data_IF_476006201527
#
_entry.id   IF_476006201527
#
_cell.length_a   1.000
_cell.length_b   1.000
_cell.length_c   1.000
_cell.angle_alpha   90.00
_cell.angle_beta   90.00
_cell.angle_gamma   90.00
#
_symmetry.space_group_name_H-M   'P 1'
#
loop_
_entity.id
_entity.type
_entity.pdbx_description
1 polymer ?
#
# COMPACT_ATOMS: atom_id res chain seq x y z
N UNK A 1 -49.86 44.10 11.59
CA UNK A 1 -48.97 43.62 11.76
C UNK A 1 -47.74 45.30 12.56
N UNK A 2 -46.98 44.63 13.66
CA UNK A 2 -46.19 46.12 13.66
C UNK A 2 -45.16 45.77 12.73
N UNK A 3 -44.71 47.20 11.91
CA UNK A 3 -43.69 47.55 11.00
C UNK A 3 -42.35 46.60 11.52
N UNK A 4 -42.09 47.17 13.06
CA UNK A 4 -40.47 46.05 13.34
C UNK A 4 -40.60 44.89 13.43
N UNK A 5 -41.64 44.28 13.80
CA UNK A 5 -41.76 42.54 13.51
C UNK A 5 -41.44 42.05 11.99
N UNK A 6 -41.91 42.81 11.21
CA UNK A 6 -42.29 42.76 9.70
C UNK A 6 -40.54 42.87 9.47
N UNK A 7 -40.21 43.80 9.58
CA UNK A 7 -38.64 43.81 9.63
C UNK A 7 -37.47 42.82 10.24
N UNK A 8 -37.91 42.71 11.60
CA UNK A 8 -37.02 41.20 11.77
C UNK A 8 -37.18 40.09 10.98
N UNK A 9 -38.85 39.12 11.09
CA UNK A 9 -38.40 38.09 9.81
C UNK A 9 -38.12 38.14 8.87
N UNK A 10 -38.27 39.73 7.96
CA UNK A 10 -37.70 39.88 7.27
C UNK A 10 -35.92 39.72 6.62
N UNK A 11 -35.29 40.22 7.97
CA UNK A 11 -33.64 40.09 7.51
C UNK A 11 -33.47 38.76 8.20
N UNK A 12 -34.25 37.87 9.26
CA UNK A 12 -33.55 36.90 9.68
C UNK A 12 -34.05 35.04 8.62
N UNK A 13 -34.99 35.85 7.54
CA UNK A 13 -35.36 34.94 6.64
C UNK A 13 -34.03 35.01 5.28
N UNK A 14 -33.56 36.19 5.05
CA UNK A 14 -32.26 36.70 4.65
C UNK A 14 -31.30 36.34 4.59
N UNK A 15 -31.30 35.88 6.22
CA UNK A 15 -29.90 35.46 7.00
C UNK A 15 -30.04 33.68 6.74
N UNK A 16 -31.17 33.65 6.79
CA UNK A 16 -30.89 32.05 6.47
C UNK A 16 -31.17 31.35 5.45
N UNK A 17 -31.38 32.43 4.33
CA UNK A 17 -31.06 32.55 2.64
C UNK A 17 -29.59 31.93 2.45
N UNK A 18 -29.14 33.06 2.96
CA UNK A 18 -27.32 33.37 2.96
C UNK A 18 -26.97 31.96 3.11
N UNK A 19 -27.01 31.81 4.62
CA UNK A 19 -26.44 30.62 5.10
C UNK A 19 -26.96 28.92 4.55
N UNK A 20 -28.25 28.88 3.74
CA UNK A 20 -28.65 27.54 3.07
C UNK A 20 -27.21 27.97 1.73
N UNK A 21 -27.10 29.33 1.24
CA UNK A 21 -26.74 29.00 0.05
C UNK A 21 -25.18 28.92 0.00
N UNK A 22 -24.57 29.62 1.26
CA UNK A 22 -23.36 28.89 1.73
C UNK A 22 -22.47 27.76 1.69
N UNK A 23 -23.96 27.23 2.58
CA UNK A 23 -23.73 25.61 2.45
C UNK A 23 -23.72 24.98 1.46
N UNK A 24 -24.91 25.27 0.31
CA UNK A 24 -24.89 24.34 -0.81
C UNK A 24 -23.18 24.75 -1.60
N UNK A 25 -23.03 25.98 -1.55
CA UNK A 25 -21.75 26.10 -2.78
C UNK A 25 -20.28 25.25 -1.88
N UNK A 26 -20.64 25.14 -0.14
CA UNK A 26 -19.23 24.35 0.14
C UNK A 26 -19.52 23.02 -0.02
N UNK A 27 -21.25 22.28 0.27
CA UNK A 27 -21.17 20.77 -0.74
C UNK A 27 -20.83 20.78 -2.22
N UNK A 28 -21.07 21.48 -2.95
CA UNK A 28 -20.90 21.14 -4.23
C UNK A 28 -19.38 21.37 -4.60
N UNK A 29 -17.85 22.41 -3.75
CA UNK A 29 -16.70 22.91 -3.97
C UNK A 29 -16.51 20.67 -3.17
N UNK A 30 -17.03 20.54 -2.48
CA UNK A 30 -16.52 19.06 -1.99
C UNK A 30 -17.04 18.17 -2.81
N UNK A 31 -18.22 17.88 -3.30
CA UNK A 31 -18.65 17.22 -4.09
C UNK A 31 -17.30 17.32 -5.82
N UNK A 32 -17.35 18.39 -6.14
CA UNK A 32 -16.46 18.41 -7.14
C UNK A 32 -14.36 17.76 -7.00
N UNK A 33 -14.25 18.06 -5.63
CA UNK A 33 -13.06 18.08 -5.34
C UNK A 33 -12.62 16.16 -4.57
N UNK A 34 -13.99 15.62 -4.91
CA UNK A 34 -13.83 13.97 -4.18
C UNK A 34 -14.32 13.40 -5.91
N UNK A 35 -14.66 14.11 -6.48
CA UNK A 35 -14.98 13.22 -8.13
C UNK A 35 -13.42 13.21 -8.69
N UNK A 36 -12.88 14.90 -8.99
CA UNK A 36 -11.57 14.73 -9.54
C UNK A 36 -10.76 13.92 -8.44
N UNK A 37 -10.35 13.26 -7.45
CA UNK A 37 -9.93 12.65 -6.42
C UNK A 37 -10.00 10.89 -6.84
N UNK A 38 -11.17 10.82 -7.44
CA UNK A 38 -11.61 9.72 -7.99
C UNK A 38 -11.46 9.36 -9.02
N UNK A 39 -10.90 10.72 -10.17
CA UNK A 39 -10.56 10.11 -11.41
C UNK A 39 -11.50 10.38 -12.20
N UNK A 40 -12.77 11.12 -11.90
CA UNK A 40 -14.54 11.56 -12.37
C UNK A 40 -14.25 12.58 -12.91
N UNK A 41 -13.16 12.74 -13.31
CA UNK A 41 -13.22 13.88 -14.74
C UNK A 41 -12.49 13.93 -16.17
N UNK A 42 -13.15 15.39 -16.67
CA UNK A 42 -12.79 15.38 -18.34
C UNK A 42 -11.76 16.22 -17.89
N UNK A 43 -10.78 16.14 -19.01
CA UNK A 43 -9.11 16.74 -19.45
C UNK A 43 -9.81 17.67 -20.57
N UNK A 44 -9.73 19.05 -19.95
CA UNK A 44 -10.31 20.36 -21.01
C UNK A 44 -8.74 20.76 -21.12
N UNK A 45 -8.07 20.48 -22.35
CA UNK A 45 -6.91 21.53 -22.58
C UNK A 45 -6.43 23.32 -22.62
N UNK A 46 -5.27 23.19 -22.58
CA UNK A 46 -5.24 24.93 -22.83
C UNK A 46 -5.22 25.29 -24.50
N UNK A 47 -6.18 26.37 -24.78
CA UNK A 47 -6.27 26.21 -26.35
C UNK A 47 -4.83 26.90 -26.79
N UNK A 48 -3.69 27.88 -26.05
CA UNK A 48 -2.80 28.20 -26.75
C UNK A 48 -1.58 27.08 -25.84
N UNK A 49 -2.12 26.47 -25.27
CA UNK A 49 -0.91 25.26 -24.85
C UNK A 49 0.10 25.76 -23.57
N UNK A 50 -0.42 26.93 -23.16
CA UNK A 50 0.32 27.62 -22.04
C UNK A 50 -0.29 26.70 -20.77
N UNK A 51 0.77 26.94 -19.83
CA UNK A 51 0.23 26.92 -18.45
C UNK A 51 0.15 28.06 -18.04
N UNK A 52 -1.10 28.16 -16.84
CA UNK A 52 -1.53 29.10 -16.30
C UNK A 52 -2.25 28.60 -14.99
N UNK A 53 -2.69 29.70 -13.90
CA UNK A 53 -3.22 28.70 -13.02
C UNK A 53 -4.70 27.84 -12.87
N UNK A 54 -5.44 28.37 -14.30
CA UNK A 54 -6.40 27.15 -14.50
C UNK A 54 -5.91 26.08 -15.31
N UNK A 55 -5.02 25.75 -16.11
CA UNK A 55 -4.31 25.14 -16.60
C UNK A 55 -3.18 24.77 -15.94
N UNK A 56 -3.12 23.93 -14.90
CA UNK A 56 -1.62 23.84 -14.36
C UNK A 56 -1.59 22.37 -14.46
N UNK A 57 -2.60 21.58 -14.88
CA UNK A 57 -1.73 19.78 -14.99
C UNK A 57 -0.96 19.79 -16.50
N UNK A 58 0.31 19.14 -16.85
CA UNK A 58 0.37 17.93 -18.17
C UNK A 58 0.07 17.07 -18.01
N UNK A 59 0.48 16.73 -19.55
CA UNK A 59 0.87 15.61 -19.86
C UNK A 59 1.69 15.73 -21.28
N UNK A 60 2.32 14.35 -20.83
CA UNK A 60 3.43 14.57 -22.42
C UNK A 60 3.13 14.05 -23.94
N UNK A 61 2.91 14.60 -24.95
CA UNK A 61 2.36 15.00 -26.20
C UNK A 61 3.65 13.69 -26.83
N UNK A 62 4.03 12.38 -26.87
CA UNK A 62 4.86 12.20 -27.76
C UNK A 62 5.05 12.19 -28.98
N UNK A 63 3.69 12.46 -29.51
CA UNK A 63 3.55 13.09 -31.00
C UNK A 63 4.28 13.87 -31.49
N UNK A 64 3.74 15.48 -30.73
CA UNK A 64 4.42 16.40 -31.12
C UNK A 64 5.71 16.45 -30.06
N UNK A 65 6.29 16.06 -29.20
CA UNK A 65 7.04 15.94 -28.12
C UNK A 65 7.28 17.49 -27.25
N UNK A 66 5.90 17.46 -27.04
CA UNK A 66 5.72 18.54 -25.71
C UNK A 66 4.78 18.32 -24.80
N UNK A 67 4.76 18.68 -23.58
CA UNK A 67 4.12 19.50 -22.39
C UNK A 67 2.60 19.86 -23.21
N UNK A 68 1.61 19.27 -23.18
CA UNK A 68 -0.07 19.44 -23.14
C UNK A 68 -0.46 19.97 -21.68
N UNK A 69 -0.82 20.83 -21.69
CA UNK A 69 -1.59 21.80 -20.46
C UNK A 69 -3.21 21.41 -20.75
N UNK A 70 -3.63 21.05 -19.17
CA UNK A 70 -4.99 20.67 -19.47
C UNK A 70 -5.61 20.89 -18.16
N UNK A 71 -6.59 21.43 -17.32
CA UNK A 71 -7.23 21.17 -16.13
C UNK A 71 -8.47 20.51 -16.45
N UNK A 72 -8.55 19.95 -14.85
CA UNK A 72 -9.22 18.89 -14.56
C UNK A 72 -10.93 19.60 -14.41
N UNK A 73 -11.51 18.88 -14.98
CA UNK A 73 -13.02 19.59 -14.62
C UNK A 73 -14.12 18.20 -14.78
N UNK A 74 -14.30 18.36 -12.94
CA UNK A 74 -15.53 17.32 -12.87
C UNK A 74 -16.68 16.52 -13.82
N UNK A 75 -16.57 15.81 -14.01
CA UNK A 75 -18.01 15.01 -14.28
C UNK A 75 -19.01 15.75 -14.07
N UNK A 76 -20.14 16.28 -14.94
CA UNK A 76 -21.44 16.12 -14.36
C UNK A 76 -22.36 15.09 -13.90
N UNK A 77 -22.70 15.01 -12.83
CA UNK A 77 -23.41 14.26 -12.12
C UNK A 77 -24.74 14.32 -10.93
N UNK A 78 -25.84 13.74 -11.48
CA UNK A 78 -26.86 14.17 -10.44
C UNK A 78 -26.66 13.73 -8.85
N UNK A 79 -27.40 14.13 -8.17
CA UNK A 79 -26.97 14.24 -6.51
C UNK A 79 -27.34 12.52 -6.17
N UNK A 80 -28.01 11.87 -6.92
CA UNK A 80 -28.51 10.00 -6.96
C UNK A 80 -27.14 9.55 -7.58
N UNK A 81 -26.61 10.37 -8.48
CA UNK A 81 -25.46 9.31 -9.04
C UNK A 81 -24.11 9.73 -7.96
N UNK A 82 -24.41 10.46 -7.58
CA UNK A 82 -22.79 10.93 -6.56
C UNK A 82 -22.90 10.18 -5.42
N UNK A 83 -24.10 9.99 -4.71
CA UNK A 83 -24.73 9.31 -3.51
C UNK A 83 -24.20 7.96 -3.87
N UNK A 84 -24.53 7.17 -5.17
CA UNK A 84 -24.15 5.84 -5.51
C UNK A 84 -22.44 5.83 -5.75
N UNK A 85 -21.56 6.73 -6.51
CA UNK A 85 -20.28 6.55 -6.07
C UNK A 85 -19.83 6.74 -5.00
N UNK A 86 -20.39 7.97 -4.22
CA UNK A 86 -19.80 8.05 -2.44
C UNK A 86 -19.64 6.41 -2.01
N UNK A 87 -21.03 5.78 -1.85
CA UNK A 87 -20.87 4.52 -1.23
C UNK A 87 -19.71 3.53 -1.94
N UNK A 88 -19.44 3.32 -3.17
CA UNK A 88 -18.46 2.55 -3.87
C UNK A 88 -17.21 2.86 -3.39
N UNK A 89 -16.86 4.47 -3.00
CA UNK A 89 -15.64 5.11 -2.74
C UNK A 89 -15.09 4.80 -1.77
N UNK A 90 -16.19 4.83 -0.37
CA UNK A 90 -16.25 4.06 1.20
C UNK A 90 -16.01 2.89 1.08
N UNK A 91 -16.36 1.91 0.35
CA UNK A 91 -16.34 0.89 0.38
C UNK A 91 -14.73 0.31 0.01
N UNK A 92 -14.36 0.46 -0.92
CA UNK A 92 -12.61 0.87 -1.02
C UNK A 92 -11.92 1.33 -0.39
N UNK A 93 -11.89 2.53 0.17
CA UNK A 93 -11.02 3.37 1.20
C UNK A 93 -11.20 2.29 2.83
N UNK A 94 -12.75 2.00 3.25
CA UNK A 94 -12.78 1.28 4.24
C UNK A 94 -11.94 -0.47 3.81
N UNK A 95 -12.00 -0.90 2.51
CA UNK A 95 -11.16 -2.14 2.15
C UNK A 95 -9.43 -2.07 2.48
N UNK A 96 -9.53 -0.78 1.60
CA UNK A 96 -7.44 -0.83 1.95
C UNK A 96 -7.44 -0.15 3.29
N UNK A 97 -7.92 0.93 4.06
CA UNK A 97 -7.69 1.22 5.38
C UNK A 97 -7.93 0.35 5.93
N UNK A 98 -8.72 -0.63 6.14
CA UNK A 98 -8.49 -2.29 6.79
C UNK A 98 -7.53 -3.25 6.63
N UNK A 99 -6.97 -3.05 5.61
CA UNK A 99 -5.81 -3.91 5.35
C UNK A 99 -4.78 -3.17 5.77
N UNK A 100 -4.74 -1.63 5.56
CA UNK A 100 -3.32 -1.33 6.32
C UNK A 100 -3.69 -1.05 7.63
N UNK A 101 -4.89 -1.37 8.37
CA UNK A 101 -4.59 -1.15 9.81
C UNK A 101 -4.59 -2.20 10.62
N UNK A 102 -4.55 -3.70 9.61
CA UNK A 102 -4.16 -4.65 10.72
C UNK A 102 -2.90 -5.62 10.51
N UNK A 103 -1.93 -3.91 10.23
CA UNK A 103 -0.29 -4.75 10.36
C UNK A 103 -0.51 -3.92 11.74
N UNK A 104 -0.17 -5.70 12.64
CA UNK A 104 0.75 -6.06 13.69
C UNK A 104 1.78 -6.10 13.70
N UNK A 105 2.54 -4.76 14.06
CA UNK A 105 4.13 -4.83 13.86
C UNK A 105 4.71 -5.85 14.55
N UNK A 106 4.36 -7.10 15.47
CA UNK A 106 4.79 -7.77 16.18
C UNK A 106 4.91 -9.32 15.26
N UNK A 107 3.73 -8.76 13.94
CA UNK A 107 3.64 -10.53 13.19
C UNK A 107 4.52 -10.21 12.54
N UNK A 108 4.50 -8.85 11.66
CA UNK A 108 5.35 -8.29 10.84
C UNK A 108 6.82 -9.11 10.83
N UNK A 109 7.45 -8.65 11.77
CA UNK A 109 9.38 -9.30 12.66
C UNK A 109 8.83 -10.07 13.08
N UNK A 110 8.44 -11.31 13.90
CA UNK A 110 8.16 -12.66 13.51
C UNK A 110 8.44 -13.20 11.98
N UNK A 111 7.67 -12.69 11.38
CA UNK A 111 7.71 -12.86 9.74
C UNK A 111 8.89 -12.51 9.07
N UNK A 112 9.61 -10.99 9.05
CA UNK A 112 10.97 -11.01 8.44
C UNK A 112 11.85 -11.82 9.49
N UNK A 113 11.85 -12.08 10.95
CA UNK A 113 12.99 -13.21 11.32
C UNK A 113 13.10 -14.01 11.02
N UNK A 114 11.44 -14.61 11.07
CA UNK A 114 11.24 -16.26 10.01
C UNK A 114 12.07 -16.52 8.87
N UNK A 115 12.20 -15.46 7.72
CA UNK A 115 12.81 -15.33 6.74
C UNK A 115 13.98 -15.19 7.07
N UNK A 116 14.64 -14.31 7.73
CA UNK A 116 15.99 -14.31 8.04
C UNK A 116 17.10 -15.54 8.31
N UNK A 117 15.96 -16.16 9.03
CA UNK A 117 16.26 -18.02 9.64
C UNK A 117 16.79 -18.58 8.50
N UNK A 118 15.64 -18.73 7.75
CA UNK A 118 15.79 -19.68 6.39
C UNK A 118 17.00 -19.42 5.51
N UNK A 119 17.49 -18.04 5.31
CA UNK A 119 18.19 -17.22 4.43
C UNK A 119 19.47 -17.94 5.18
N UNK A 120 19.87 -17.70 6.59
CA UNK A 120 20.90 -17.83 6.93
C UNK A 120 21.03 -18.99 7.73
N UNK A 121 20.05 -19.69 7.60
CA UNK A 121 20.16 -21.57 7.88
C UNK A 121 20.46 -22.33 6.73
N UNK A 122 20.25 -21.70 5.44
CA UNK A 122 20.29 -22.43 3.99
C UNK A 122 21.90 -22.10 3.70
N UNK A 123 22.13 -20.73 4.32
CA UNK A 123 24.05 -20.04 3.68
C UNK A 123 24.78 -21.26 4.65
N UNK A 124 24.38 -21.16 6.47
CA UNK A 124 25.10 -22.22 7.43
C UNK A 124 25.22 -23.53 6.80
N UNK A 125 24.08 -24.11 6.46
CA UNK A 125 24.26 -25.54 5.96
C UNK A 125 25.17 -25.77 4.62
N UNK A 126 25.04 -24.69 3.68
CA UNK A 126 26.00 -24.82 2.89
C UNK A 126 28.02 -24.75 2.92
N UNK A 127 27.65 -23.67 4.06
CA UNK A 127 29.53 -23.23 4.72
C UNK A 127 29.56 -24.61 5.58
N UNK A 128 29.15 -25.34 6.41
CA UNK A 128 29.15 -26.26 7.36
C UNK A 128 29.26 -27.76 6.64
N UNK A 129 28.22 -27.76 6.01
CA UNK A 129 28.24 -28.81 5.00
C UNK A 129 29.78 -29.46 4.07
N UNK A 130 30.68 -28.41 3.93
CA UNK A 130 31.79 -28.21 3.53
C UNK A 130 32.91 -28.69 4.65
N UNK A 131 33.75 -29.90 4.41
CA UNK A 131 34.03 -31.27 5.35
C UNK A 131 35.40 -31.17 4.52
N UNK A 132 36.75 -31.28 5.17
CA UNK A 132 38.00 -31.81 5.13
C UNK A 132 38.41 -33.61 5.15
N UNK A 133 37.77 -34.12 4.42
CA UNK A 133 38.72 -36.07 4.50
C UNK A 133 39.35 -36.02 4.27
N UNK A 134 40.68 -37.00 5.30
CA UNK A 134 41.66 -37.14 4.82
C UNK A 134 41.74 -38.38 4.71
N UNK A 135 41.84 -38.37 3.15
CA UNK A 135 42.35 -40.33 2.42
C UNK A 135 43.20 -40.57 2.50
N UNK A 136 44.11 -41.64 3.04
CA UNK A 136 44.83 -42.23 3.03
C UNK A 136 45.75 -42.80 1.93
N UNK A 137 46.52 -42.28 0.97
CA UNK A 137 46.84 -42.92 -0.29
C UNK A 137 47.91 -44.00 0.02
N UNK A 138 48.00 -45.10 -0.09
CA UNK A 138 48.91 -46.02 -0.08
C UNK A 138 49.34 -46.65 -1.46
N UNK A 139 50.80 -46.38 -1.78
CA UNK A 139 51.56 -46.55 -3.14
C UNK A 139 52.99 -47.59 -2.47
N UNK A 140 52.87 -48.72 -2.91
CA UNK A 140 53.79 -49.87 -2.62
C UNK A 140 54.92 -50.21 -0.90
N UNK A 141 55.17 -48.71 -0.70
CA UNK A 141 56.27 -48.55 0.20
C UNK A 141 55.82 -46.90 0.99
N UNK A 142 54.66 -46.30 0.48
CA UNK A 142 54.84 -44.64 1.09
C UNK A 142 52.95 -44.64 1.05
N UNK A 143 52.92 -44.18 2.78
CA UNK A 143 51.29 -43.31 2.96
C UNK A 143 52.27 -41.67 2.84
N UNK A 144 50.88 -41.54 1.99
CA UNK A 144 50.63 -39.68 2.00
C UNK A 144 49.18 -39.27 2.21
N UNK A 145 49.03 -38.39 3.12
CA UNK A 145 47.93 -37.93 3.42
C UNK A 145 47.19 -37.26 2.62
N UNK A 146 46.85 -37.17 1.52
CA UNK A 146 45.84 -36.21 0.52
C UNK A 146 44.68 -35.54 1.50
N UNK A 147 44.52 -34.44 1.61
CA UNK A 147 43.16 -33.89 2.00
C UNK A 147 42.13 -33.53 1.17
N UNK A 148 40.95 -33.78 1.25
CA UNK A 148 39.82 -33.77 -0.09
C UNK A 148 39.16 -32.74 0.73
N UNK A 149 38.83 -32.05 -0.36
CA UNK A 149 37.63 -30.88 0.07
C UNK A 149 35.91 -31.55 -0.33
N UNK A 150 35.23 -32.23 0.56
CA UNK A 150 33.86 -33.26 0.10
C UNK A 150 32.78 -32.47 0.99
N UNK A 151 31.57 -32.24 0.11
CA UNK A 151 30.40 -31.84 0.53
C UNK A 151 29.45 -32.84 1.31
N UNK A 152 29.21 -32.87 2.64
CA UNK A 152 28.88 -33.46 3.60
C UNK A 152 26.94 -32.91 3.14
N UNK A 153 26.60 -33.43 2.66
CA UNK A 153 24.64 -33.62 2.34
C UNK A 153 23.76 -33.92 4.03
N UNK A 154 24.83 -34.78 4.76
CA UNK A 154 24.05 -34.91 5.83
C UNK A 154 23.70 -33.42 6.79
N UNK A 155 25.15 -33.34 6.98
CA UNK A 155 25.48 -32.24 7.98
C UNK A 155 24.59 -30.56 7.32
N UNK A 156 24.73 -30.65 6.14
CA UNK A 156 23.92 -29.80 5.37
C UNK A 156 22.41 -29.54 5.72
N UNK A 157 21.78 -30.97 5.61
CA UNK A 157 20.68 -31.32 5.69
C UNK A 157 20.26 -31.02 7.30
N UNK A 158 20.99 -31.39 8.35
CA UNK A 158 20.48 -30.78 9.54
C UNK A 158 20.70 -29.39 9.91
N UNK A 159 20.83 -28.56 9.00
CA UNK A 159 20.83 -27.02 9.01
C UNK A 159 19.85 -26.83 8.79
N UNK A 160 19.30 -27.14 7.39
CA UNK A 160 18.01 -27.18 7.10
C UNK A 160 16.95 -27.51 7.33
N UNK A 161 17.04 -28.65 7.71
CA UNK A 161 15.77 -29.04 9.11
C UNK A 161 15.60 -28.32 9.70
N UNK A 162 16.38 -27.75 10.66
CA UNK A 162 16.65 -27.02 12.05
C UNK A 162 16.18 -25.88 11.91
N UNK A 163 16.49 -24.68 10.84
CA UNK A 163 16.06 -23.67 10.17
C UNK A 163 14.87 -23.77 9.55
N UNK A 164 14.16 -24.99 8.74
CA UNK A 164 13.01 -24.71 8.41
C UNK A 164 11.89 -24.77 9.57
N UNK A 165 12.15 -25.80 10.40
CA UNK A 165 11.29 -25.88 11.38
C UNK A 165 11.19 -24.89 12.68
N UNK A 166 12.76 -24.10 12.85
CA UNK A 166 12.43 -23.07 13.25
C UNK A 166 11.50 -21.76 12.69
N UNK A 167 12.09 -21.44 11.39
CA UNK A 167 11.00 -20.75 10.81
C UNK A 167 9.77 -20.63 10.56
N UNK A 168 9.27 -22.14 10.35
CA UNK A 168 8.14 -22.39 9.97
C UNK A 168 6.92 -21.93 11.58
N UNK A 169 7.72 -22.30 12.50
CA UNK A 169 7.35 -21.88 14.16
C UNK A 169 7.05 -20.59 14.00
N UNK A 170 8.12 -19.51 13.68
CA UNK A 170 8.14 -18.06 13.90
C UNK A 170 6.66 -17.64 12.90
N UNK A 171 6.94 -18.24 11.45
CA UNK A 171 5.58 -17.75 11.02
C UNK A 171 4.51 -18.33 11.20
N UNK A 172 4.07 -19.42 11.83
CA UNK A 172 2.84 -19.83 12.39
C UNK A 172 2.35 -18.78 13.73
N UNK A 173 3.67 -18.61 14.43
CA UNK A 173 3.02 -17.85 15.87
C UNK A 173 2.88 -15.99 15.16
N UNK A 174 3.32 -15.45 14.11
CA UNK A 174 3.26 -14.54 13.33
C UNK A 174 1.59 -14.49 12.58
N UNK A 175 0.97 -15.63 12.29
CA UNK A 175 -0.36 -15.78 11.41
C UNK A 175 -1.14 -15.83 12.58
N UNK A 176 -0.88 -16.67 13.81
CA UNK A 176 -1.92 -16.30 15.01
C UNK A 176 -2.28 -14.97 15.48
N UNK A 177 -0.71 -14.71 15.66
CA UNK A 177 -0.83 -12.90 16.21
C UNK A 177 -1.80 -12.26 15.19
N UNK A 178 -1.50 -12.38 13.45
CA UNK A 178 -2.57 -11.50 12.99
C UNK A 178 -3.65 -11.63 13.06
N UNK A 179 -4.08 -13.46 12.61
CA UNK A 179 -5.46 -13.32 13.16
C UNK A 179 -5.90 -12.94 14.27
N UNK A 180 -5.59 -12.87 15.53
CA UNK A 180 -5.66 -12.58 17.07
C UNK A 180 -6.04 -11.02 16.75
N UNK A 181 -5.67 -9.97 16.19
CA UNK A 181 -5.46 -8.60 15.91
C UNK A 181 -6.82 -8.23 14.99
N UNK A 182 -6.99 -8.96 13.85
CA UNK A 182 -8.53 -8.59 13.17
C UNK A 182 -9.36 -9.12 14.38
N UNK A 183 -9.16 -10.34 14.82
CA UNK A 183 -10.71 -10.60 15.43
C UNK A 183 -10.73 -9.21 16.88
N UNK A 184 -9.72 -9.17 17.31
CA UNK A 184 -9.62 -7.66 18.24
C UNK A 184 -10.48 -6.53 17.33
N UNK A 185 -9.89 -6.35 16.38
CA UNK A 185 -10.70 -5.05 15.56
C UNK A 185 -11.34 -5.20 14.86
N UNK A 186 -12.25 -6.03 15.39
CA UNK A 186 -13.50 -6.16 14.65
C UNK A 186 -14.82 -6.32 15.96
#
# INVERSE_FOLDING_TARGET
>A
MNEKLKAFFETKKEEELKKQDELNKKQEEVKKKTLIDLGLFEKVYSPDNKQSDEFSCYEWDSINSTNKYYKKVPVEVTDEEYEEIKKYSKQTEDIIHNNFNRYNSVAISLTVIAYVIFIVGFIAGILFGITEVEEEVKYYYFTHTDTKIEFSFAIAFVYWCTSFISGTIYLGFAEIIKLLTEIKNK
#
